data_IF_472204285604
#
_entry.id   IF_472204285604
#
_cell.length_a   1.000
_cell.length_b   1.000
_cell.length_c   1.000
_cell.angle_alpha   90.00
_cell.angle_beta   90.00
_cell.angle_gamma   90.00
#
_symmetry.space_group_name_H-M   'P 1'
#
loop_
_entity.id
_entity.type
_entity.pdbx_description
1 polymer ?
#
# COMPACT_ATOMS: atom_id res chain seq x y z
N UNK A 1 -8.60 -10.34 -34.18
CA UNK A 1 -7.51 -9.17 -34.56
C UNK A 1 -8.22 -8.30 -34.33
N UNK A 2 -8.61 -8.03 -32.41
CA UNK A 2 -6.98 -7.53 -31.58
C UNK A 2 -7.03 -6.03 -31.72
N UNK A 3 -7.11 -5.47 -30.61
CA UNK A 3 -6.56 -4.04 -30.10
C UNK A 3 -7.98 -3.26 -29.51
N UNK A 4 -7.91 -3.01 -28.29
CA UNK A 4 -7.28 -2.99 -27.01
C UNK A 4 -8.41 -2.75 -26.41
N UNK A 5 -8.77 -2.86 -25.16
CA UNK A 5 -9.11 -2.70 -23.65
C UNK A 5 -8.22 -2.11 -22.84
N UNK A 6 -7.57 -1.17 -23.06
CA UNK A 6 -6.32 -0.53 -22.63
C UNK A 6 -6.83 0.77 -21.69
N UNK A 7 -8.39 0.56 -21.05
CA UNK A 7 -9.01 1.68 -20.15
C UNK A 7 -9.11 1.70 -18.50
N UNK A 8 -8.02 0.36 -18.03
CA UNK A 8 -7.62 -0.19 -16.71
C UNK A 8 -6.49 -0.66 -17.19
N UNK A 9 -5.38 0.09 -17.17
CA UNK A 9 -3.85 -0.24 -16.89
C UNK A 9 -3.93 -1.18 -15.18
N UNK A 10 -4.43 -2.43 -14.83
CA UNK A 10 -4.42 -3.46 -13.77
C UNK A 10 -2.96 -3.27 -13.14
N UNK A 11 -1.94 -1.79 -13.85
CA UNK A 11 -1.30 -1.78 -13.00
C UNK A 11 -1.46 -1.14 -11.53
N UNK A 12 -1.05 -1.57 -10.35
CA UNK A 12 -1.63 -0.91 -9.22
C UNK A 12 -0.64 0.57 -8.49
N UNK A 13 -0.04 0.51 -9.24
CA UNK A 13 1.03 1.65 -9.40
C UNK A 13 0.46 2.96 -9.99
N UNK A 14 -0.08 2.34 -11.22
CA UNK A 14 -1.31 3.60 -12.20
C UNK A 14 -2.16 3.64 -11.26
N UNK A 15 -2.96 3.16 -10.59
CA UNK A 15 -4.10 2.74 -9.54
C UNK A 15 -3.87 3.80 -8.83
N UNK A 16 -2.58 3.51 -8.17
CA UNK A 16 -2.41 4.23 -7.01
C UNK A 16 -2.28 5.55 -6.96
N UNK A 17 -1.07 5.73 -8.28
CA UNK A 17 -1.32 7.28 -8.73
C UNK A 17 -3.25 8.45 -9.37
N UNK A 18 -3.46 7.75 -9.16
CA UNK A 18 -5.29 8.02 -9.52
C UNK A 18 -5.47 8.52 -7.98
N UNK A 19 -5.16 8.17 -6.97
CA UNK A 19 -5.34 8.69 -5.75
C UNK A 19 -4.58 9.70 -5.10
N UNK A 20 -4.24 10.69 -6.61
CA UNK A 20 -3.65 11.87 -6.21
C UNK A 20 -3.79 12.59 -5.15
N UNK A 21 -5.06 12.80 -4.06
CA UNK A 21 -5.77 13.27 -2.65
C UNK A 21 -4.69 12.07 -1.77
N UNK A 22 -4.72 11.12 -1.71
CA UNK A 22 -3.89 9.95 -0.73
C UNK A 22 -2.76 11.20 -0.53
N UNK A 23 -2.07 12.35 0.36
CA UNK A 23 -0.92 12.08 0.71
C UNK A 23 -0.30 11.69 1.63
N UNK A 24 0.02 9.83 0.97
CA UNK A 24 0.81 9.56 1.39
C UNK A 24 2.15 9.65 0.66
N UNK A 25 3.05 10.11 0.59
CA UNK A 25 4.19 10.38 0.35
C UNK A 25 4.54 9.49 -0.29
N UNK A 26 5.21 8.93 -1.35
CA UNK A 26 5.76 7.86 -2.13
C UNK A 26 6.94 7.45 -1.14
N UNK A 27 7.57 8.34 -0.81
CA UNK A 27 8.53 8.37 0.67
C UNK A 27 8.22 7.62 1.84
N UNK A 28 6.97 7.61 2.26
CA UNK A 28 6.84 6.80 3.54
C UNK A 28 6.19 5.16 3.01
N UNK A 29 6.44 4.72 1.53
CA UNK A 29 6.67 3.59 1.46
C UNK A 29 7.68 2.69 0.95
N UNK A 30 7.69 2.02 2.05
CA UNK A 30 9.06 1.18 1.74
C UNK A 30 8.45 -0.35 1.36
N UNK A 31 8.69 -1.05 -0.41
CA UNK A 31 8.84 -2.17 -1.09
C UNK A 31 10.36 -3.21 -0.61
N UNK A 32 9.74 -4.75 -0.18
CA UNK A 32 11.01 -5.19 -0.07
C UNK A 32 12.21 -5.42 0.81
N UNK A 33 12.07 -4.27 1.76
CA UNK A 33 13.06 -3.66 3.16
C UNK A 33 12.43 -2.84 4.11
N UNK A 34 13.01 -3.30 5.07
CA UNK A 34 12.12 -2.85 6.45
C UNK A 34 13.05 -0.98 6.55
N UNK A 35 12.15 -0.26 6.50
CA UNK A 35 12.80 1.17 6.72
C UNK A 35 11.63 2.18 7.99
N UNK A 36 12.70 2.62 8.80
CA UNK A 36 12.34 3.75 10.02
C UNK A 36 11.14 4.80 9.17
N UNK A 37 10.11 4.75 10.72
CA UNK A 37 9.11 5.69 10.01
C UNK A 37 8.45 5.79 8.58
N UNK A 38 8.06 4.24 8.01
CA UNK A 38 7.65 3.52 6.82
C UNK A 38 6.27 2.79 7.00
N UNK A 39 5.57 2.70 6.09
CA UNK A 39 5.12 1.34 5.90
C UNK A 39 5.86 0.57 5.19
N UNK A 40 5.88 -0.35 5.44
CA UNK A 40 6.76 -1.92 4.85
C UNK A 40 5.81 -2.55 4.30
N UNK A 41 6.44 -3.05 2.73
CA UNK A 41 5.72 -4.35 2.23
C UNK A 41 6.59 -5.20 2.32
N UNK A 42 6.71 -6.48 2.72
CA UNK A 42 7.76 -7.22 2.85
C UNK A 42 7.28 -8.80 2.69
N UNK A 43 8.22 -9.47 1.93
CA UNK A 43 7.74 -10.43 1.31
C UNK A 43 8.18 -11.82 2.59
N UNK A 44 7.49 -12.11 3.25
CA UNK A 44 7.59 -13.51 4.62
C UNK A 44 8.19 -14.81 3.73
N UNK A 45 8.72 -15.82 4.55
CA UNK A 45 9.28 -16.77 4.07
C UNK A 45 8.43 -17.55 3.81
N UNK A 46 7.08 -17.65 4.30
CA UNK A 46 5.95 -18.61 3.61
C UNK A 46 5.43 -17.94 1.89
N UNK A 47 6.01 -16.80 1.53
CA UNK A 47 5.59 -16.40 0.44
C UNK A 47 4.54 -15.43 0.67
N UNK A 48 3.71 -15.42 1.44
CA UNK A 48 2.89 -14.16 1.73
C UNK A 48 3.54 -12.44 2.25
N UNK A 49 2.62 -11.69 1.73
CA UNK A 49 3.38 -10.51 1.72
C UNK A 49 2.71 -9.49 3.35
N UNK A 50 3.77 -9.20 4.13
CA UNK A 50 3.19 -8.62 5.01
C UNK A 50 3.37 -6.91 5.21
N UNK A 51 2.09 -6.27 5.76
CA UNK A 51 1.97 -4.80 5.57
C UNK A 51 2.15 -4.28 7.13
N UNK A 52 2.80 -3.32 6.87
CA UNK A 52 2.84 -3.16 8.71
C UNK A 52 3.37 -1.34 8.70
N UNK A 53 3.45 -1.02 9.46
CA UNK A 53 3.99 0.48 9.48
C UNK A 53 5.07 0.39 10.80
N UNK A 54 6.17 0.81 10.47
CA UNK A 54 7.77 0.51 11.44
C UNK A 54 7.86 1.91 11.79
N UNK A 55 8.28 2.08 13.33
CA UNK A 55 8.47 2.78 14.16
C UNK A 55 9.45 2.49 15.50
N UNK A 56 10.44 3.15 15.60
CA UNK A 56 11.17 2.90 16.96
C UNK A 56 11.12 1.19 17.24
N UNK A 57 11.76 0.58 16.24
CA UNK A 57 12.12 -0.74 16.12
C UNK A 57 11.03 -1.16 16.55
N UNK A 58 9.53 -0.91 16.68
CA UNK A 58 8.41 -2.11 16.28
C UNK A 58 7.54 -1.92 15.42
N UNK A 59 6.86 -2.81 15.04
CA UNK A 59 6.14 -2.77 14.11
C UNK A 59 4.63 -2.88 14.43
N UNK A 60 3.58 -2.09 13.97
CA UNK A 60 2.30 -2.43 14.28
C UNK A 60 1.52 -3.56 13.91
N UNK A 61 1.13 -4.49 14.97
CA UNK A 61 0.37 -5.16 14.78
C UNK A 61 -0.62 -5.57 14.06
N UNK A 62 -1.49 -6.63 13.27
CA UNK A 62 -3.00 -6.46 13.08
C UNK A 62 -3.49 -5.68 11.92
N UNK A 63 -2.43 -5.20 11.00
CA UNK A 63 -2.65 -4.85 9.68
C UNK A 63 -3.53 -5.84 8.30
N UNK A 64 -2.26 -6.79 8.65
CA UNK A 64 -2.63 -8.09 8.06
C UNK A 64 -1.82 -8.43 6.57
N UNK A 65 -1.75 -9.55 6.17
CA UNK A 65 -1.12 -10.31 5.28
C UNK A 65 -1.92 -11.00 4.12
N UNK A 66 -0.91 -10.65 2.86
CA UNK A 66 -1.90 -10.92 1.69
C UNK A 66 -0.93 -11.69 0.77
N UNK A 67 -1.66 -12.62 -0.06
CA UNK A 67 -1.03 -13.84 -0.97
C UNK A 67 -0.24 -12.96 -1.96
N UNK A 68 -0.03 -11.69 -2.08
CA UNK A 68 0.66 -11.27 -3.30
C UNK A 68 1.00 -9.62 -3.46
N UNK A 69 2.04 -9.20 -3.93
CA UNK A 69 2.24 -7.91 -3.87
C UNK A 69 1.07 -6.89 -4.21
N UNK A 70 0.34 -7.24 -5.34
CA UNK A 70 -0.55 -6.54 -5.47
C UNK A 70 -1.75 -6.14 -4.63
N UNK A 71 -1.84 -7.98 -3.92
CA UNK A 71 -3.19 -7.71 -2.88
C UNK A 71 -2.09 -6.92 -1.67
N UNK A 72 -1.26 -7.03 -1.31
CA UNK A 72 -0.79 -5.94 -0.39
C UNK A 72 -0.85 -4.47 -0.52
N UNK A 73 -0.69 -4.25 -1.52
CA UNK A 73 -0.79 -2.75 -2.40
C UNK A 73 -1.86 -2.02 -2.19
N UNK A 74 -3.27 -3.16 -2.14
CA UNK A 74 -4.06 -2.74 -2.16
C UNK A 74 -4.79 -2.40 -1.19
N UNK A 75 -4.15 -3.50 0.17
CA UNK A 75 -4.63 -3.69 1.37
C UNK A 75 -4.22 -2.36 2.32
N UNK A 76 -2.74 -1.76 1.73
CA UNK A 76 -2.22 -0.73 2.60
C UNK A 76 -2.80 0.34 1.54
N UNK A 77 -2.91 0.43 0.30
CA UNK A 77 -3.68 1.72 -0.19
C UNK A 77 -5.37 1.90 0.24
N UNK A 78 -5.93 0.64 0.57
CA UNK A 78 -7.26 0.83 1.01
C UNK A 78 -7.12 1.72 2.56
N UNK A 79 -6.01 1.24 3.54
CA UNK A 79 -6.39 2.05 4.75
C UNK A 79 -5.64 3.36 5.18
N UNK A 80 -4.64 3.73 3.86
CA UNK A 80 -4.24 5.31 3.64
C UNK A 80 -5.15 6.03 3.18
N UNK A 81 -6.16 5.42 2.27
CA UNK A 81 -7.48 6.22 1.82
C UNK A 81 -8.78 6.74 2.61
N UNK A 82 -8.83 5.08 3.52
CA UNK A 82 -9.55 5.63 4.58
C UNK A 82 -9.31 6.66 5.83
N UNK A 83 -7.92 6.52 6.19
CA UNK A 83 -7.12 7.53 7.17
C UNK A 83 -7.30 9.06 6.65
N UNK A 84 -7.12 9.05 5.37
CA UNK A 84 -7.32 10.59 4.32
C UNK A 84 -8.95 10.88 4.27
N UNK A 85 -9.63 9.86 3.99
CA UNK A 85 -11.28 10.51 4.21
C UNK A 85 -11.57 10.72 6.36
N UNK A 86 -11.17 10.02 7.09
CA UNK A 86 -11.75 10.34 7.99
C UNK A 86 -10.96 11.95 8.49
N UNK A 87 -9.76 12.03 7.72
CA UNK A 87 -9.15 13.48 8.39
C UNK A 87 -9.61 14.70 7.97
N UNK A 88 -10.24 14.40 6.33
CA UNK A 88 -11.08 15.53 5.58
C UNK A 88 -12.67 15.82 6.34
N UNK A 89 -13.03 14.89 6.96
CA UNK A 89 -14.03 14.63 7.50
C UNK A 89 -14.22 15.53 8.82
N UNK A 90 -13.08 15.78 9.59
CA UNK A 90 -12.80 16.30 10.71
C UNK A 90 -12.30 17.79 10.35
N UNK A 91 -12.03 18.07 9.58
CA UNK A 91 -11.11 19.48 9.43
C UNK A 91 -12.82 20.25 8.29
#
# INVERSE_FOLDING_TARGET
MSGGDDIFSQNPITQLSLFSHVHAPASLISDGELREQAWCLIQAADGWWDVFYYEHGSRTTDIGRAKSRLAALRLLGGRLLYTDILNRAAS
#
